data_IF_916752030120
#
_entry.id   IF_916752030120
#
_cell.length_a   1.000
_cell.length_b   1.000
_cell.length_c   1.000
_cell.angle_alpha   90.00
_cell.angle_beta   90.00
_cell.angle_gamma   90.00
#
_symmetry.space_group_name_H-M   'P 1'
#
loop_
_entity.id
_entity.type
_entity.pdbx_description
1 polymer ?
#
# COMPACT_ATOMS: atom_id res chain seq x y z
N UNK A 1 -48.47 2.86 -24.46
CA UNK A 1 -47.85 3.38 -22.87
C UNK A 1 -46.50 3.90 -23.43
N UNK A 2 -46.82 4.94 -23.83
CA UNK A 2 -45.15 5.73 -24.64
C UNK A 2 -45.28 7.09 -24.50
N UNK A 3 -44.30 7.83 -23.39
CA UNK A 3 -44.11 8.75 -23.44
C UNK A 3 -43.47 9.89 -23.64
N UNK A 4 -43.63 10.73 -24.15
CA UNK A 4 -42.77 11.67 -25.04
C UNK A 4 -42.00 12.69 -24.30
N UNK A 5 -40.68 13.02 -24.80
CA UNK A 5 -39.61 14.01 -24.71
C UNK A 5 -40.12 15.02 -25.12
N UNK A 6 -39.97 16.15 -24.38
CA UNK A 6 -40.13 17.72 -25.12
C UNK A 6 -39.30 18.83 -24.90
N UNK A 7 -38.61 19.36 -25.46
CA UNK A 7 -37.67 20.66 -25.72
C UNK A 7 -38.38 22.03 -25.84
N UNK A 8 -38.11 22.76 -24.92
CA UNK A 8 -38.86 24.03 -24.68
C UNK A 8 -37.85 24.91 -26.25
N UNK A 9 -37.78 25.48 -27.09
CA UNK A 9 -37.32 26.55 -27.62
C UNK A 9 -38.30 28.06 -27.63
N UNK A 10 -38.17 28.70 -27.31
CA UNK A 10 -38.27 30.18 -27.46
C UNK A 10 -39.57 30.97 -28.33
N UNK A 11 -40.45 32.04 -27.35
CA UNK A 11 -41.27 32.15 -27.98
C UNK A 11 -41.35 33.75 -27.44
N UNK A 12 -41.20 34.89 -28.46
CA UNK A 12 -40.71 36.60 -28.47
C UNK A 12 -42.56 36.84 -27.64
N UNK A 13 -42.51 37.85 -27.45
CA UNK A 13 -43.78 39.34 -27.91
C UNK A 13 -43.68 40.19 -26.87
N UNK A 14 -43.12 41.30 -27.16
CA UNK A 14 -43.62 43.04 -27.05
C UNK A 14 -44.11 43.15 -25.60
N UNK A 15 -43.32 44.41 -25.33
CA UNK A 15 -44.37 45.73 -24.15
C UNK A 15 -42.75 46.69 -24.11
N UNK A 16 -42.88 47.87 -24.87
CA UNK A 16 -42.62 49.12 -24.96
C UNK A 16 -42.55 49.81 -23.63
N UNK A 17 -41.61 49.86 -22.80
CA UNK A 17 -41.43 51.29 -22.21
C UNK A 17 -40.38 52.06 -22.45
N UNK A 18 -39.62 53.25 -22.55
CA UNK A 18 -38.87 53.69 -23.08
C UNK A 18 -38.87 54.83 -22.12
N UNK A 19 -37.46 54.97 -20.79
CA UNK A 19 -37.15 55.79 -20.26
C UNK A 19 -35.69 56.06 -20.63
N UNK A 20 -35.50 57.27 -21.19
CA UNK A 20 -33.91 57.60 -21.59
C UNK A 20 -33.40 58.35 -20.61
N UNK A 21 -32.49 58.10 -20.04
CA UNK A 21 -31.28 58.80 -18.92
C UNK A 21 -29.72 58.59 -19.78
N UNK A 22 -29.65 59.63 -19.95
CA UNK A 22 -27.71 60.16 -20.31
C UNK A 22 -26.51 58.70 -20.00
N UNK A 23 -26.18 58.34 -21.24
CA UNK A 23 -24.75 57.77 -21.28
C UNK A 23 -23.69 59.28 -20.71
N UNK A 24 -23.07 59.58 -19.72
CA UNK A 24 -21.86 59.96 -19.08
C UNK A 24 -20.64 58.92 -19.97
N UNK A 25 -19.91 59.54 -20.41
CA UNK A 25 -18.98 58.24 -20.26
C UNK A 25 -17.58 58.81 -19.24
N UNK A 26 -17.38 57.80 -18.58
CA UNK A 26 -16.03 57.71 -17.82
C UNK A 26 -15.40 56.63 -18.87
N UNK A 27 -14.35 56.67 -18.77
CA UNK A 27 -13.29 55.37 -19.24
C UNK A 27 -12.48 55.00 -17.54
N UNK A 28 -13.19 54.47 -17.26
CA UNK A 28 -12.68 53.52 -15.69
C UNK A 28 -13.07 52.12 -16.34
N UNK A 29 -11.55 51.92 -16.37
CA UNK A 29 -11.29 50.43 -16.59
C UNK A 29 -11.41 49.58 -15.11
N UNK A 30 -12.38 48.87 -15.71
CA UNK A 30 -12.77 47.21 -14.04
C UNK A 30 -11.72 46.65 -14.14
N UNK A 31 -10.76 47.23 -13.62
CA UNK A 31 -10.07 45.67 -13.58
C UNK A 31 -10.21 45.03 -12.33
N UNK A 32 -10.69 43.89 -12.78
CA UNK A 32 -10.80 42.70 -11.98
C UNK A 32 -9.68 42.67 -10.75
N UNK A 33 -10.20 43.05 -9.92
CA UNK A 33 -8.83 42.51 -8.65
C UNK A 33 -8.78 41.15 -8.68
N UNK A 34 -7.49 41.05 -9.09
CA UNK A 34 -6.97 39.84 -9.04
C UNK A 34 -6.93 39.17 -7.61
N UNK A 35 -7.13 38.71 -6.99
CA UNK A 35 -7.52 37.78 -5.57
C UNK A 35 -5.74 37.66 -5.47
N UNK A 36 -4.89 38.66 -4.68
CA UNK A 36 -3.67 38.74 -4.26
C UNK A 36 -3.77 38.20 -3.50
N UNK A 37 -3.24 36.44 -3.56
CA UNK A 37 -2.71 35.93 -2.56
C UNK A 37 -2.68 36.14 -1.44
N UNK A 38 -2.64 35.83 -0.06
CA UNK A 38 -2.52 36.44 1.37
C UNK A 38 -1.05 36.52 1.24
N UNK A 39 -0.43 37.85 1.83
CA UNK A 39 0.85 38.03 1.47
C UNK A 39 1.62 36.84 2.39
N UNK A 40 2.34 36.12 2.18
CA UNK A 40 3.49 35.05 3.05
C UNK A 40 4.04 35.86 4.82
N UNK A 41 3.35 34.99 5.87
CA UNK A 41 3.62 35.67 7.11
C UNK A 41 4.92 36.26 7.02
N UNK A 42 5.63 37.29 7.50
CA UNK A 42 6.68 37.67 8.24
C UNK A 42 7.21 37.24 9.43
N UNK A 43 8.30 36.61 9.27
CA UNK A 43 9.16 36.68 11.06
C UNK A 43 8.66 37.14 12.22
N UNK A 44 8.82 38.53 11.99
CA UNK A 44 8.10 39.04 13.09
C UNK A 44 6.71 39.10 13.34
N UNK A 45 6.13 38.83 12.27
CA UNK A 45 4.24 38.75 12.44
C UNK A 45 3.79 37.16 13.36
N UNK A 46 4.93 35.91 12.61
CA UNK A 46 4.76 34.74 13.63
C UNK A 46 5.41 35.06 14.69
N UNK A 47 6.31 35.60 15.56
CA UNK A 47 7.18 36.02 16.57
C UNK A 47 5.80 36.57 17.38
N UNK A 48 4.81 37.94 17.13
CA UNK A 48 3.93 38.20 17.50
C UNK A 48 2.70 37.55 17.91
N UNK A 49 2.67 36.66 16.94
CA UNK A 49 1.20 35.84 17.12
C UNK A 49 1.75 34.86 18.42
N UNK A 50 2.63 34.36 18.19
CA UNK A 50 3.20 33.30 19.16
C UNK A 50 3.50 33.94 20.21
N UNK A 51 3.77 35.34 20.86
CA UNK A 51 3.75 36.26 21.63
C UNK A 51 2.25 36.03 22.23
N UNK A 52 1.69 36.18 21.25
CA UNK A 52 0.28 36.71 22.02
C UNK A 52 -0.76 35.64 22.03
N UNK A 53 -0.19 34.56 22.08
CA UNK A 53 -0.71 33.58 22.86
C UNK A 53 -0.85 33.47 24.22
N UNK A 54 -0.48 33.86 25.08
CA UNK A 54 -0.85 34.19 26.56
C UNK A 54 -1.38 35.82 27.02
N UNK A 55 -1.91 36.49 25.81
CA UNK A 55 -2.01 37.81 26.11
C UNK A 55 -3.18 37.96 26.82
N UNK A 56 -3.53 38.65 27.62
CA UNK A 56 -4.50 39.18 29.12
C UNK A 56 -6.14 38.99 28.53
N UNK A 57 -6.06 39.77 27.28
CA UNK A 57 -7.20 39.74 26.33
C UNK A 57 -7.53 38.57 25.68
N UNK A 58 -9.05 37.76 25.89
CA UNK A 58 -9.48 36.75 24.84
C UNK A 58 -9.35 36.61 23.30
N UNK A 59 -9.35 37.72 22.83
CA UNK A 59 -9.98 38.76 21.35
C UNK A 59 -8.45 38.23 20.90
N UNK A 60 -7.33 38.75 21.79
CA UNK A 60 -6.27 38.62 21.04
C UNK A 60 -5.51 37.57 21.42
N UNK A 61 -5.48 36.36 22.19
CA UNK A 61 -5.30 34.56 22.12
C UNK A 61 -6.06 34.18 20.64
N UNK A 62 -7.19 34.20 21.04
CA UNK A 62 -8.41 33.82 19.91
C UNK A 62 -7.67 34.36 18.19
N UNK A 63 -7.21 35.76 17.98
CA UNK A 63 -6.95 36.36 16.92
C UNK A 63 -5.56 36.01 16.51
N UNK A 64 -4.37 35.56 17.31
CA UNK A 64 -3.11 34.96 17.11
C UNK A 64 -3.43 33.25 17.17
N UNK A 65 -4.08 32.85 17.59
CA UNK A 65 -4.19 31.04 16.72
C UNK A 65 -4.80 31.37 15.43
N UNK A 66 -5.94 31.78 15.21
CA UNK A 66 -6.71 31.86 13.54
C UNK A 66 -5.46 32.16 12.83
N UNK A 67 -4.68 33.73 13.18
CA UNK A 67 -3.52 33.80 12.51
C UNK A 67 -2.37 32.59 11.59
N UNK A 68 -2.09 32.35 12.97
CA UNK A 68 -1.12 30.88 12.97
C UNK A 68 -1.94 29.49 12.38
N UNK A 69 -2.71 29.60 12.43
CA UNK A 69 -3.60 28.39 11.75
C UNK A 69 -3.52 29.26 10.34
N UNK A 70 -3.82 30.01 9.86
CA UNK A 70 -4.14 30.78 8.67
C UNK A 70 -2.57 30.73 7.54
N UNK A 71 -1.48 30.82 8.66
CA UNK A 71 -0.27 30.80 8.00
C UNK A 71 0.32 29.30 7.77
N UNK A 72 -0.39 28.43 8.22
CA UNK A 72 0.03 27.14 7.70
C UNK A 72 1.62 26.39 8.71
N UNK A 73 2.40 26.14 7.42
CA UNK A 73 3.55 25.49 7.81
C UNK A 73 4.51 26.51 7.87
N UNK A 74 4.53 27.76 8.32
CA UNK A 74 4.89 28.75 8.65
C UNK A 74 5.05 28.80 10.02
N UNK A 75 3.58 28.00 10.68
CA UNK A 75 4.19 28.29 11.76
C UNK A 75 4.69 27.08 12.82
N UNK A 76 4.99 26.04 12.07
CA UNK A 76 5.09 25.06 12.76
C UNK A 76 6.33 25.23 13.57
N UNK A 77 7.58 25.69 12.83
CA UNK A 77 8.91 25.78 13.33
C UNK A 77 9.06 27.40 15.08
N UNK A 78 8.13 28.56 14.89
CA UNK A 78 7.97 29.07 15.42
C UNK A 78 7.58 28.65 16.96
N UNK A 79 6.46 28.13 16.75
CA UNK A 79 5.89 27.07 17.89
C UNK A 79 6.28 26.09 18.39
N UNK A 80 7.42 25.04 18.07
CA UNK A 80 8.14 24.21 18.13
C UNK A 80 9.40 24.80 19.18
N UNK A 81 9.98 26.06 18.48
CA UNK A 81 11.00 26.82 19.41
C UNK A 81 9.97 27.93 20.65
N UNK A 82 8.95 28.29 20.41
CA UNK A 82 8.30 28.76 21.39
C UNK A 82 7.57 27.93 22.80
N UNK A 83 7.00 26.51 22.56
CA UNK A 83 6.25 25.55 23.45
C UNK A 83 6.91 24.85 24.97
N UNK A 84 8.24 24.90 24.22
CA UNK A 84 9.35 24.61 25.70
C UNK A 84 9.06 24.86 26.76
N UNK A 85 9.09 26.82 26.61
CA UNK A 85 8.99 27.38 27.32
C UNK A 85 8.48 27.94 28.02
N UNK A 86 7.29 27.98 26.82
CA UNK A 86 6.00 28.58 27.15
C UNK A 86 5.20 28.45 28.33
N UNK A 87 4.15 28.97 29.08
CA UNK A 87 3.84 29.19 30.48
C UNK A 87 2.28 27.79 29.61
N UNK A 88 1.09 27.31 30.38
CA UNK A 88 0.19 26.54 30.21
C UNK A 88 -0.56 27.01 29.24
N UNK A 89 -1.32 28.05 29.06
CA UNK A 89 -2.11 29.03 28.12
C UNK A 89 -1.11 28.70 26.04
N UNK A 90 0.45 29.02 26.56
CA UNK A 90 1.05 29.12 25.15
C UNK A 90 1.15 27.46 24.76
N UNK A 91 1.71 26.20 25.44
CA UNK A 91 1.73 25.60 25.34
C UNK A 91 0.03 24.88 25.21
N UNK A 92 -0.98 24.78 25.66
CA UNK A 92 -2.38 24.05 25.54
C UNK A 92 -2.52 24.89 23.98
N UNK A 93 -2.68 26.04 23.33
CA UNK A 93 -2.85 26.77 21.91
C UNK A 93 -2.18 26.50 21.13
N UNK A 94 -0.57 26.06 21.36
CA UNK A 94 0.00 26.06 20.56
C UNK A 94 0.53 24.35 20.19
N UNK A 95 0.11 23.46 20.80
CA UNK A 95 -0.16 22.07 21.02
C UNK A 95 -1.30 22.21 19.66
N UNK A 96 -2.44 23.04 20.22
CA UNK A 96 -4.38 22.76 19.61
C UNK A 96 -3.82 22.85 18.14
N UNK A 97 -2.93 24.32 17.52
CA UNK A 97 -2.76 24.70 16.27
C UNK A 97 -1.62 23.95 15.39
N UNK A 98 -0.67 23.29 15.88
CA UNK A 98 -0.63 21.75 15.96
C UNK A 98 -0.38 21.17 15.40
N UNK A 99 -1.75 20.83 15.75
CA UNK A 99 -2.41 19.16 15.86
C UNK A 99 -3.91 19.86 14.68
N UNK A 100 -4.21 20.68 14.73
CA UNK A 100 -4.90 21.20 13.49
C UNK A 100 -4.35 21.02 12.03
N UNK A 101 -2.60 21.94 12.31
CA UNK A 101 -1.72 21.36 11.03
C UNK A 101 -1.15 19.99 10.73
N UNK A 102 -1.45 19.49 11.63
CA UNK A 102 -1.06 17.89 11.93
C UNK A 102 -2.46 17.26 11.17
N UNK A 103 -3.84 17.71 11.07
CA UNK A 103 -4.43 17.53 9.72
C UNK A 103 -4.79 17.83 8.57
N UNK A 104 -4.00 18.71 7.97
CA UNK A 104 -3.96 19.32 6.92
C UNK A 104 -3.80 18.38 5.85
N UNK A 105 -4.52 18.77 5.00
CA UNK A 105 -4.82 17.97 3.85
C UNK A 105 -3.53 17.99 2.79
N UNK A 106 -2.64 18.76 2.97
CA UNK A 106 -0.89 18.74 2.38
C UNK A 106 -0.41 17.59 3.33
N UNK A 107 0.23 16.64 2.72
CA UNK A 107 1.09 15.80 3.82
C UNK A 107 2.56 16.40 4.21
N UNK A 108 3.40 17.43 3.70
CA UNK A 108 4.29 17.71 4.07
C UNK A 108 3.61 18.30 5.20
N UNK A 109 2.94 19.33 5.29
CA UNK A 109 2.59 20.86 6.57
C UNK A 109 1.46 19.21 7.35
N UNK A 110 1.06 18.36 7.21
CA UNK A 110 0.70 17.48 8.20
C UNK A 110 1.61 16.51 8.91
N UNK A 111 2.35 16.22 8.20
CA UNK A 111 3.75 15.52 9.01
C UNK A 111 5.00 16.28 9.41
N UNK A 112 5.55 17.40 9.19
CA UNK A 112 5.92 18.62 9.72
C UNK A 112 5.38 18.84 11.20
N UNK A 113 4.14 18.87 10.93
CA UNK A 113 3.69 19.16 12.23
C UNK A 113 3.52 18.00 13.63
N UNK A 114 3.21 16.85 12.56
CA UNK A 114 3.25 15.54 13.36
C UNK A 114 5.01 15.28 14.30
N UNK A 115 5.49 15.34 13.21
CA UNK A 115 7.32 15.87 13.94
C UNK A 115 7.63 16.69 14.52
N UNK A 116 6.96 17.80 15.20
CA UNK A 116 6.82 18.94 15.88
C UNK A 116 6.45 18.51 17.14
N UNK A 117 4.98 18.22 17.37
CA UNK A 117 4.33 17.47 18.44
C UNK A 117 5.37 15.97 18.92
N UNK A 118 5.93 15.31 18.06
CA UNK A 118 6.64 14.34 18.46
C UNK A 118 7.94 14.57 19.33
N UNK A 119 8.45 15.68 18.80
CA UNK A 119 9.38 16.26 19.51
C UNK A 119 9.23 16.53 20.86
N UNK A 120 8.34 17.72 20.81
CA UNK A 120 7.61 18.13 22.05
C UNK A 120 7.33 16.75 23.37
N UNK A 121 6.67 15.98 22.72
CA UNK A 121 6.06 14.78 23.48
C UNK A 121 7.45 14.01 24.16
N UNK A 122 8.62 13.83 23.03
CA UNK A 122 9.43 13.31 24.15
C UNK A 122 10.19 13.87 25.06
N UNK A 123 10.22 15.55 25.03
CA UNK A 123 10.60 16.00 26.09
C UNK A 123 10.36 15.66 27.54
N UNK A 124 11.53 15.42 28.42
CA UNK A 124 10.95 14.79 29.76
C UNK A 124 10.48 16.06 30.74
N UNK A 125 11.01 17.27 30.15
CA UNK A 125 10.64 18.05 31.24
C UNK A 125 9.77 19.79 31.17
N UNK A 126 8.66 19.79 30.43
CA UNK A 126 7.72 20.66 30.30
C UNK A 126 6.60 19.98 30.10
N UNK A 127 5.11 21.02 30.99
CA UNK A 127 4.13 21.15 30.85
C UNK A 127 3.27 20.83 29.48
N UNK A 128 4.27 20.95 28.50
CA UNK A 128 3.87 20.99 26.87
C UNK A 128 3.86 18.92 26.71
N UNK A 129 4.78 18.38 27.20
CA UNK A 129 4.94 17.48 26.66
C UNK A 129 3.72 16.04 26.71
N UNK A 130 3.15 16.11 27.81
CA UNK A 130 1.73 15.45 28.31
C UNK A 130 0.75 15.93 27.00
N UNK A 131 0.92 17.45 27.07
CA UNK A 131 -0.31 17.69 25.89
C UNK A 131 0.19 17.38 24.49
N UNK A 132 1.23 17.19 24.06
CA UNK A 132 1.87 17.06 22.67
C UNK A 132 1.39 15.90 22.97
N UNK A 133 1.79 14.66 23.36
CA UNK A 133 1.62 12.75 23.94
C UNK A 133 0.09 12.66 24.20
N UNK A 134 -0.77 13.59 24.69
CA UNK A 134 -2.25 13.41 24.31
C UNK A 134 -2.97 14.07 23.28
N UNK A 135 -2.29 14.89 22.59
CA UNK A 135 -2.62 15.39 20.94
C UNK A 135 -2.54 14.58 19.88
N UNK A 136 -1.37 13.93 20.19
CA UNK A 136 -0.69 12.81 19.21
C UNK A 136 -1.53 11.47 19.34
N UNK A 137 -2.42 11.13 20.54
CA UNK A 137 -3.05 10.34 20.43
C UNK A 137 -4.03 10.28 20.25
N UNK A 138 -5.23 11.48 19.63
CA UNK A 138 -6.40 12.08 19.33
C UNK A 138 -6.15 11.86 17.80
N UNK A 139 -4.57 12.55 17.29
CA UNK A 139 -5.10 12.73 16.11
C UNK A 139 -4.64 11.12 15.05
N UNK A 140 -3.76 10.28 16.14
CA UNK A 140 -3.52 9.44 15.26
C UNK A 140 -4.62 8.36 15.04
N UNK A 141 -5.85 8.14 16.34
CA UNK A 141 -7.26 7.71 16.32
C UNK A 141 -7.90 8.41 14.78
N UNK A 142 -8.07 9.48 14.61
CA UNK A 142 -8.30 10.32 13.65
C UNK A 142 -7.61 10.20 11.86
N UNK A 143 -6.11 10.39 11.81
CA UNK A 143 -5.65 9.73 11.00
C UNK A 143 -5.91 8.39 10.53
N UNK A 144 -6.07 7.32 11.07
CA UNK A 144 -5.92 5.46 10.98
C UNK A 144 -7.20 5.69 10.42
N UNK A 145 -8.57 6.32 10.71
CA UNK A 145 -9.89 6.33 10.08
C UNK A 145 -10.19 7.13 8.79
N UNK A 146 -9.12 7.95 8.86
CA UNK A 146 -9.01 8.40 7.18
C UNK A 146 -8.15 8.04 6.44
N UNK A 147 -7.36 7.08 6.75
CA UNK A 147 -6.25 6.54 6.24
C UNK A 147 -6.98 5.30 5.56
N UNK A 148 -7.92 4.43 6.59
CA UNK A 148 -8.68 3.51 6.50
C UNK A 148 -9.41 3.81 5.47
N UNK A 149 -10.58 5.16 5.18
CA UNK A 149 -11.33 5.43 4.62
C UNK A 149 -10.90 5.69 2.95
N UNK A 150 -10.26 6.55 3.35
CA UNK A 150 -8.74 6.91 1.81
C UNK A 150 -8.50 5.52 1.30
N UNK A 151 -7.72 4.53 1.99
CA UNK A 151 -7.23 3.53 0.94
C UNK A 151 -8.81 2.70 0.82
N UNK A 152 -9.68 2.30 1.26
CA UNK A 152 -10.90 2.07 0.84
C UNK A 152 -11.42 2.58 -0.50
N UNK A 153 -11.13 3.99 -0.41
CA UNK A 153 -12.08 4.89 -1.57
C UNK A 153 -10.79 4.40 -2.93
N UNK A 154 -9.69 4.05 -2.74
CA UNK A 154 -9.01 3.56 -3.69
C UNK A 154 -8.90 2.23 -3.66
N UNK A 155 -10.08 1.74 -3.57
CA UNK A 155 -10.32 0.21 -3.54
C UNK A 155 -9.05 -1.11 -2.46
N UNK A 156 -8.92 -0.52 -1.53
CA UNK A 156 -7.97 -1.50 -0.85
C UNK A 156 -9.09 -2.03 0.11
N UNK A 157 -8.89 -3.26 0.59
CA UNK A 157 -9.78 -4.36 1.21
C UNK A 157 -8.92 -3.98 2.97
N UNK A 158 -9.58 -3.41 4.20
CA UNK A 158 -8.66 -3.23 5.76
C UNK A 158 -9.75 -4.07 6.25
N UNK A 159 -9.63 -5.18 6.55
CA UNK A 159 -10.16 -6.41 7.15
C UNK A 159 -9.74 -6.31 8.89
N UNK A 160 -10.42 -6.15 10.39
CA UNK A 160 -10.20 -5.89 11.36
C UNK A 160 -10.91 -7.43 11.85
N UNK A 161 -10.74 -7.95 12.84
CA UNK A 161 -10.94 -9.10 13.01
C UNK A 161 -10.60 -10.06 13.75
N UNK A 162 -11.11 -11.19 14.85
CA UNK A 162 -10.53 -12.49 15.57
C UNK A 162 -10.14 -13.07 14.30
N UNK A 163 -9.01 -13.66 14.41
CA UNK A 163 -8.62 -15.15 13.95
C UNK A 163 -8.26 -15.93 14.67
N UNK A 164 -8.94 -17.10 15.18
CA UNK A 164 -9.00 -18.33 15.79
C UNK A 164 -7.50 -19.20 15.04
N UNK A 165 -6.48 -19.25 16.20
CA UNK A 165 -5.23 -20.09 15.58
C UNK A 165 -5.40 -21.76 16.26
N UNK A 166 -6.17 -22.79 15.00
CA UNK A 166 -6.44 -23.82 15.17
C UNK A 166 -7.57 -24.27 16.12
N UNK A 167 -7.97 -25.64 16.18
CA UNK A 167 -9.03 -25.74 17.47
C UNK A 167 -8.53 -25.94 18.63
N UNK A 168 -9.17 -24.83 19.36
CA UNK A 168 -9.17 -24.48 20.47
C UNK A 168 -7.97 -23.67 21.15
N UNK A 169 -7.09 -22.94 20.17
CA UNK A 169 -6.45 -21.48 19.98
C UNK A 169 -6.83 -20.04 20.99
N UNK A 170 -6.42 -19.38 20.98
CA UNK A 170 -7.41 -17.78 21.53
C UNK A 170 -7.23 -16.84 20.60
N UNK A 171 -8.46 -16.61 20.51
CA UNK A 171 -8.98 -15.51 19.12
C UNK A 171 -8.27 -14.45 19.26
N UNK A 172 -7.33 -14.14 18.43
CA UNK A 172 -6.22 -13.33 18.02
C UNK A 172 -6.78 -12.27 17.21
N UNK A 173 -6.70 -10.92 17.66
CA UNK A 173 -7.43 -9.54 16.83
C UNK A 173 -6.10 -9.56 16.06
N UNK A 174 -6.76 -9.44 14.09
CA UNK A 174 -5.67 -9.48 13.56
C UNK A 174 -6.01 -8.98 12.47
N UNK A 175 -5.45 -7.50 11.83
CA UNK A 175 -5.45 -6.56 11.32
C UNK A 175 -5.06 -7.24 9.86
N UNK A 176 -5.86 -6.80 8.75
CA UNK A 176 -5.24 -7.48 7.30
C UNK A 176 -5.89 -6.57 6.65
N UNK A 177 -4.47 -6.00 5.26
CA UNK A 177 -4.86 -5.27 4.83
C UNK A 177 -4.50 -5.91 3.27
N UNK A 178 -5.36 -5.89 2.06
CA UNK A 178 -4.90 -6.66 0.99
C UNK A 178 -5.66 -5.19 -0.45
N UNK A 179 -4.16 -5.22 -0.97
CA UNK A 179 -4.22 -4.37 -2.29
C UNK A 179 -4.52 -5.00 -3.06
N UNK A 180 -5.35 -5.60 -3.74
CA UNK A 180 -5.85 -6.47 -4.64
C UNK A 180 -6.38 -5.81 -6.44
N UNK A 181 -6.94 -6.68 -6.67
CA UNK A 181 -7.57 -6.30 -8.04
C UNK A 181 -8.33 -5.26 -8.13
N UNK A 182 -9.07 -4.74 -7.27
CA UNK A 182 -9.97 -3.45 -7.54
C UNK A 182 -8.96 -2.22 -6.83
N UNK A 183 -7.80 -1.75 -6.56
CA UNK A 183 -6.82 -1.16 -6.49
C UNK A 183 -6.50 -0.03 -7.61
N UNK A 184 -7.17 1.26 -6.97
CA UNK A 184 -7.07 2.32 -8.61
C UNK A 184 -5.91 3.22 -8.22
N UNK A 185 -5.08 3.15 -6.79
CA UNK A 185 -4.51 4.13 -6.61
C UNK A 185 -3.05 3.66 -6.95
N UNK A 186 -1.94 4.25 -6.58
CA UNK A 186 -0.21 3.94 -7.01
C UNK A 186 0.41 4.29 -5.67
N UNK A 187 1.97 4.13 -5.98
CA UNK A 187 2.63 4.04 -4.43
C UNK A 187 3.10 5.00 -3.77
N UNK A 188 2.65 6.40 -4.22
CA UNK A 188 2.42 7.60 -3.14
C UNK A 188 1.12 7.50 -2.54
N UNK A 189 0.42 6.59 -3.02
CA UNK A 189 -1.33 6.47 -2.18
C UNK A 189 -1.15 5.98 -0.52
N UNK A 190 0.33 4.40 -1.26
CA UNK A 190 0.73 3.00 -0.10
C UNK A 190 1.08 4.43 1.56
N UNK A 191 1.78 5.75 1.56
CA UNK A 191 2.05 6.65 1.87
C UNK A 191 1.13 6.49 3.18
N UNK A 192 -0.06 6.16 3.23
CA UNK A 192 -0.92 6.02 4.20
C UNK A 192 -1.22 4.87 4.84
N UNK A 193 -0.68 4.24 4.64
CA UNK A 193 0.00 2.68 5.43
C UNK A 193 0.83 3.26 6.88
N UNK A 194 0.98 4.03 6.77
CA UNK A 194 2.12 4.55 8.24
C UNK A 194 1.01 4.93 9.43
N UNK A 195 -0.03 5.17 9.33
CA UNK A 195 -0.88 5.46 10.01
C UNK A 195 -1.89 3.97 10.41
N UNK A 196 -1.30 3.25 9.75
CA UNK A 196 -2.07 1.72 10.59
C UNK A 196 -0.81 0.95 10.91
N UNK A 197 -0.35 1.46 11.94
CA UNK A 197 0.67 0.38 12.44
C UNK A 197 0.34 -0.95 13.38
N UNK A 198 -0.69 -0.96 13.73
CA UNK A 198 -1.38 -2.63 14.35
C UNK A 198 -1.53 -3.47 13.34
N UNK A 199 -1.25 -2.97 12.09
CA UNK A 199 -1.50 -4.02 10.43
C UNK A 199 -0.06 -5.26 10.59
N UNK A 200 -0.91 -6.38 10.79
CA UNK A 200 0.16 -7.75 10.82
C UNK A 200 0.15 -8.33 9.56
N UNK A 201 -1.10 -8.22 8.23
CA UNK A 201 -0.85 -8.47 7.55
C UNK A 201 -1.07 -8.01 6.17
N UNK A 202 0.04 -8.16 5.12
CA UNK A 202 -0.16 -7.53 4.22
C UNK A 202 -0.01 -7.93 2.64
N UNK A 203 -1.18 -8.07 1.65
CA UNK A 203 -0.86 -8.56 0.77
C UNK A 203 -1.04 -7.33 -0.34
N UNK A 204 0.26 -7.09 -1.57
CA UNK A 204 -0.19 -7.04 -2.66
C UNK A 204 -0.65 -7.97 -3.38
N UNK A 205 -1.61 -7.75 -4.74
CA UNK A 205 -1.90 -8.07 -5.60
C UNK A 205 -2.17 -7.45 -6.93
N UNK A 206 -1.16 -6.36 -7.30
CA UNK A 206 -1.63 -5.29 -8.55
C UNK A 206 -0.16 -5.04 -8.93
N UNK A 207 -0.07 -4.67 -9.87
CA UNK A 207 1.25 -4.20 -11.26
C UNK A 207 1.25 -3.05 -10.61
N UNK A 208 0.18 -2.11 -10.15
CA UNK A 208 0.59 -0.79 -9.88
C UNK A 208 1.78 -0.14 -8.54
N UNK A 209 1.73 -1.17 -7.88
CA UNK A 209 2.79 -1.18 -6.61
C UNK A 209 3.93 -1.66 -7.36
N UNK A 210 4.90 -0.80 -7.00
CA UNK A 210 6.40 -0.39 -7.49
C UNK A 210 7.24 -0.50 -6.40
N UNK A 211 8.18 -0.19 -6.65
CA UNK A 211 9.49 -0.15 -5.65
C UNK A 211 9.38 1.13 -4.65
N UNK A 212 9.03 2.24 -4.84
CA UNK A 212 8.41 3.12 -4.19
C UNK A 212 7.13 2.86 -3.06
N UNK A 213 6.54 2.30 -3.43
CA UNK A 213 5.47 1.81 -2.32
C UNK A 213 5.90 0.96 -1.36
N UNK A 214 7.10 0.10 -1.48
CA UNK A 214 7.60 -0.80 -0.09
C UNK A 214 8.02 0.00 0.69
N UNK A 215 8.63 1.25 0.30
CA UNK A 215 9.30 1.94 1.08
C UNK A 215 8.56 2.50 2.76
N UNK A 216 7.35 2.50 2.24
CA UNK A 216 6.33 3.15 3.34
C UNK A 216 6.67 1.76 4.54
N UNK A 217 6.90 0.63 3.91
CA UNK A 217 6.46 -1.00 5.07
C UNK A 217 7.80 -0.70 6.10
N UNK A 218 8.36 0.61 5.76
CA UNK A 218 9.95 0.31 6.93
C UNK A 218 9.89 0.64 7.82
N UNK A 219 8.48 1.15 8.69
CA UNK A 219 8.25 1.31 9.88
C UNK A 219 7.03 1.13 10.25
N UNK A 220 6.53 -0.10 9.71
CA UNK A 220 5.53 -0.69 10.09
C UNK A 220 5.84 -2.08 10.75
N UNK A 221 5.81 -1.72 12.51
CA UNK A 221 6.90 -2.88 12.91
C UNK A 221 5.96 -4.15 13.15
N UNK A 222 4.66 -4.15 13.59
CA UNK A 222 3.64 -4.98 13.56
C UNK A 222 3.26 -6.11 12.40
N UNK A 223 3.73 -5.82 10.89
CA UNK A 223 4.11 -7.12 9.93
C UNK A 223 4.48 -8.21 10.46
N UNK A 224 3.78 -9.03 10.60
CA UNK A 224 4.43 -10.41 10.17
C UNK A 224 4.32 -11.65 9.20
N UNK A 225 2.80 -10.89 8.41
CA UNK A 225 2.98 -12.17 7.49
C UNK A 225 3.39 -10.93 5.86
N UNK A 226 3.91 -10.62 4.82
CA UNK A 226 3.93 -10.19 3.23
C UNK A 226 3.57 -10.35 2.56
N UNK A 227 2.46 -11.03 1.40
CA UNK A 227 2.44 -11.38 0.32
C UNK A 227 2.41 -10.25 -0.89
N UNK A 228 3.09 -10.48 -1.54
CA UNK A 228 3.40 -9.72 -2.89
C UNK A 228 3.20 -10.81 -4.02
N UNK A 229 2.03 -10.20 -4.64
CA UNK A 229 1.73 -10.93 -6.15
C UNK A 229 1.90 -9.98 -7.61
N UNK A 230 2.07 -10.36 -8.59
CA UNK A 230 2.04 -9.71 -9.41
C UNK A 230 2.14 -8.01 -9.44
N UNK A 231 3.41 -8.11 -8.74
CA UNK A 231 3.75 -6.41 -8.25
C UNK A 231 4.69 -5.98 -9.71
N UNK A 232 5.01 -4.85 -9.52
CA UNK A 232 6.14 -4.38 -10.53
C UNK A 232 7.44 -3.79 -9.21
N UNK A 233 7.77 -4.42 -8.06
CA UNK A 233 8.66 -4.74 -7.88
C UNK A 233 9.77 -5.26 -8.23
N UNK A 234 10.69 -4.70 -8.04
CA UNK A 234 12.29 -5.06 -8.40
C UNK A 234 13.37 -5.36 -7.54
N UNK A 235 14.40 -6.31 -7.89
CA UNK A 235 15.51 -6.72 -6.82
C UNK A 235 15.52 -5.25 -5.32
N UNK A 236 15.78 -3.87 -5.60
CA UNK A 236 16.24 -3.34 -5.01
C UNK A 236 14.76 -3.02 -4.08
N UNK A 237 13.80 -2.64 -4.80
CA UNK A 237 12.42 -2.74 -4.30
C UNK A 237 12.07 -3.27 -3.02
N UNK A 238 12.97 -4.73 -2.95
CA UNK A 238 13.06 -5.51 -1.63
C UNK A 238 13.62 -4.73 -0.68
N UNK A 239 14.55 -4.02 -0.55
CA UNK A 239 15.51 -3.39 0.32
C UNK A 239 14.77 -2.92 1.73
N UNK A 240 14.03 -2.27 2.03
CA UNK A 240 13.00 -1.93 2.93
C UNK A 240 12.65 -2.95 3.99
N UNK A 241 12.60 -4.39 3.40
CA UNK A 241 12.14 -5.17 4.16
C UNK A 241 13.04 -5.79 4.90
N UNK A 242 14.73 -5.64 4.82
CA UNK A 242 15.83 -6.61 5.68
C UNK A 242 15.82 -5.54 6.72
N UNK A 243 14.58 -4.41 6.86
CA UNK A 243 14.67 -3.56 8.62
C UNK A 243 13.42 -4.44 8.76
N UNK A 244 12.73 -5.16 8.60
CA UNK A 244 11.41 -5.53 9.28
C UNK A 244 11.68 -6.57 10.52
N UNK A 245 12.13 -6.25 11.48
CA UNK A 245 12.10 -7.14 12.42
C UNK A 245 11.14 -8.19 12.60
N UNK A 246 9.85 -8.10 12.85
CA UNK A 246 8.69 -8.33 12.78
C UNK A 246 8.28 -9.73 12.07
N UNK A 247 8.97 -9.56 10.60
CA UNK A 247 8.40 -10.38 10.01
C UNK A 247 8.84 -11.73 9.79
N UNK A 248 7.90 -12.66 9.66
CA UNK A 248 7.62 -13.94 9.75
C UNK A 248 7.70 -14.85 8.54
N UNK A 249 6.60 -14.24 7.96
CA UNK A 249 6.16 -15.12 6.31
C UNK A 249 6.31 -14.22 5.55
N UNK A 250 7.20 -14.64 4.32
CA UNK A 250 7.38 -13.36 3.20
C UNK A 250 7.25 -14.53 1.73
N UNK A 251 5.91 -13.74 1.35
CA UNK A 251 5.43 -14.91 0.53
C UNK A 251 5.88 -13.97 -1.32
N UNK A 252 6.24 -14.09 -2.59
CA UNK A 252 6.73 -13.41 -3.81
C UNK A 252 6.35 -14.44 -4.42
N UNK A 253 5.07 -13.95 -5.47
CA UNK A 253 4.30 -14.50 -6.36
C UNK A 253 5.02 -13.64 -7.90
N UNK A 254 5.06 -14.53 -8.60
CA UNK A 254 5.11 -13.53 -10.08
C UNK A 254 5.08 -11.92 -10.14
N UNK A 255 6.67 -12.16 -9.49
CA UNK A 255 6.79 -10.53 -9.48
C UNK A 255 8.18 -10.58 -10.30
N UNK A 256 8.78 -9.72 -10.56
CA UNK A 256 10.33 -9.60 -11.42
C UNK A 256 11.15 -9.37 -10.68
N UNK A 257 11.75 -10.21 -9.74
CA UNK A 257 12.57 -10.48 -8.52
C UNK A 257 13.49 -11.56 -9.32
N UNK A 258 14.92 -11.27 -9.16
CA UNK A 258 16.09 -12.24 -9.56
C UNK A 258 17.03 -12.37 -8.53
N UNK A 259 18.51 -12.95 -8.47
CA UNK A 259 19.40 -13.53 -7.58
C UNK A 259 19.80 -12.28 -7.00
N UNK A 260 19.46 -10.61 -7.69
CA UNK A 260 19.82 -9.52 -6.91
C UNK A 260 19.17 -9.12 -6.13
N UNK A 261 18.12 -9.55 -5.81
CA UNK A 261 17.56 -9.73 -4.47
C UNK A 261 17.85 -10.20 -3.21
N UNK A 262 18.83 -11.46 -3.52
CA UNK A 262 19.87 -12.06 -2.22
C UNK A 262 20.30 -10.92 -1.09
N UNK A 263 20.70 -9.82 -2.09
CA UNK A 263 21.19 -9.01 -0.92
C UNK A 263 20.65 -8.09 -0.29
N UNK A 264 19.40 -8.35 -0.17
CA UNK A 264 18.23 -8.19 0.53
C UNK A 264 17.43 -8.65 1.26
N UNK A 265 16.99 -10.15 0.82
CA UNK A 265 16.26 -11.18 1.51
C UNK A 265 16.98 -11.79 2.44
N UNK A 266 18.47 -12.06 2.29
CA UNK A 266 19.27 -12.34 3.96
C UNK A 266 18.93 -11.61 4.99
N UNK A 267 18.49 -10.31 4.74
CA UNK A 267 18.75 -9.61 5.54
C UNK A 267 17.88 -9.54 6.55
N UNK A 268 16.74 -10.32 6.39
CA UNK A 268 15.42 -10.65 6.76
C UNK A 268 15.60 -11.83 7.63
N UNK A 269 16.31 -11.53 8.25
CA UNK A 269 16.61 -13.10 9.72
C UNK A 269 15.55 -13.82 10.84
N UNK A 270 14.50 -12.75 10.46
CA UNK A 270 12.96 -13.00 11.55
C UNK A 270 12.73 -13.83 10.40
N UNK A 271 12.36 -14.04 9.25
CA UNK A 271 11.61 -15.04 8.57
C UNK A 271 11.80 -16.52 9.12
N UNK A 272 10.50 -16.89 9.31
CA UNK A 272 10.86 -18.74 9.47
C UNK A 272 9.85 -19.20 8.20
N UNK A 273 9.47 -18.33 7.14
CA UNK A 273 8.86 -19.09 6.07
C UNK A 273 9.55 -18.02 4.71
N UNK A 274 10.22 -18.10 3.98
CA UNK A 274 10.50 -17.56 2.14
C UNK A 274 9.60 -18.08 1.34
N UNK A 275 8.44 -17.67 0.48
CA UNK A 275 8.28 -18.34 -0.74
C UNK A 275 8.57 -17.78 -1.75
N UNK A 276 9.07 -18.33 -2.78
CA UNK A 276 9.58 -17.24 -3.95
C UNK A 276 9.51 -18.34 -5.33
N UNK A 277 7.64 -17.81 -5.38
CA UNK A 277 6.90 -18.64 -6.55
C UNK A 277 6.79 -17.63 -7.97
N UNK A 278 6.91 -18.42 -9.46
CA UNK A 278 7.28 -17.73 -10.62
C UNK A 278 8.39 -16.04 -10.26
N UNK A 279 9.13 -16.22 -9.85
CA UNK A 279 10.14 -15.39 -9.39
C UNK A 279 11.81 -16.12 -10.50
N UNK A 280 12.35 -14.42 -10.74
CA UNK A 280 13.61 -14.85 -11.63
C UNK A 280 14.59 -15.20 -10.87
N UNK A 281 14.41 -16.22 -9.58
CA UNK A 281 15.53 -16.42 -8.58
C UNK A 281 15.68 -17.74 -8.96
N UNK A 282 16.63 -17.92 -9.29
CA UNK A 282 17.86 -18.94 -9.56
C UNK A 282 17.86 -20.37 -8.64
N UNK A 283 17.48 -21.20 -9.32
CA UNK A 283 17.38 -22.40 -8.18
C UNK A 283 19.00 -22.57 -7.37
N UNK A 284 20.43 -22.09 -7.65
CA UNK A 284 21.36 -21.61 -7.23
C UNK A 284 21.15 -20.39 -6.00
N UNK A 285 20.42 -19.59 -6.78
CA UNK A 285 19.94 -18.28 -5.31
C UNK A 285 19.12 -18.40 -4.52
N UNK A 286 18.18 -19.69 -4.77
CA UNK A 286 17.46 -20.15 -3.92
C UNK A 286 18.06 -21.02 -2.72
N UNK A 287 19.23 -21.74 -3.05
CA UNK A 287 20.25 -22.58 -2.20
C UNK A 287 20.79 -21.37 -1.39
N UNK A 288 21.77 -20.26 -2.16
CA UNK A 288 22.36 -19.38 -1.55
C UNK A 288 21.34 -18.80 -0.30
N UNK A 289 20.12 -18.29 -0.47
CA UNK A 289 19.18 -17.95 0.88
C UNK A 289 19.03 -18.72 1.93
N UNK A 290 18.89 -20.29 1.29
CA UNK A 290 18.66 -20.97 2.69
C UNK A 290 19.69 -21.23 2.93
N UNK A 291 20.95 -21.17 2.88
CA UNK A 291 22.19 -21.71 2.73
C UNK A 291 22.45 -20.13 4.09
N UNK A 292 22.45 -19.01 4.01
CA UNK A 292 22.54 -17.70 4.63
C UNK A 292 21.61 -17.70 5.95
N UNK A 293 19.93 -18.24 5.90
CA UNK A 293 19.17 -17.93 6.52
C UNK A 293 18.89 -19.79 6.70
N UNK A 294 19.61 -20.52 7.77
CA UNK A 294 19.41 -21.41 7.90
C UNK A 294 18.35 -21.60 9.23
N UNK A 295 17.52 -21.13 9.37
CA UNK A 295 16.13 -20.94 9.89
C UNK A 295 14.86 -20.89 9.79
N UNK A 296 15.01 -20.35 7.97
CA UNK A 296 13.32 -19.85 7.55
C UNK A 296 13.45 -21.09 6.02
N UNK A 297 12.02 -21.46 6.39
CA UNK A 297 12.16 -22.65 5.56
C UNK A 297 11.79 -21.63 4.08
N UNK A 298 12.66 -21.99 3.04
CA UNK A 298 13.06 -21.62 1.85
C UNK A 298 11.86 -22.25 0.87
N UNK A 299 10.87 -22.02 0.11
CA UNK A 299 9.72 -22.11 -0.65
C UNK A 299 9.99 -22.02 -1.90
N UNK A 300 10.95 -22.83 -2.98
CA UNK A 300 10.96 -22.20 -4.16
C UNK A 300 10.68 -22.61 -5.06
N UNK A 301 9.93 -22.28 -6.35
CA UNK A 301 9.18 -23.09 -7.39
C UNK A 301 8.98 -22.23 -8.40
N UNK A 302 9.78 -22.69 -9.51
CA UNK A 302 9.67 -21.39 -11.23
C UNK A 302 8.33 -21.90 -11.87
N UNK A 303 8.78 -20.90 -12.56
CA UNK A 303 7.65 -21.18 -13.94
C UNK A 303 5.95 -21.15 -13.59
N UNK A 304 5.26 -21.91 -14.30
CA UNK A 304 3.71 -22.10 -14.20
C UNK A 304 3.39 -23.33 -13.37
N UNK A 305 2.01 -23.87 -13.13
CA UNK A 305 1.62 -25.07 -12.06
C UNK A 305 0.49 -25.44 -13.04
N UNK A 306 0.94 -26.84 -13.25
CA UNK A 306 0.60 -27.96 -13.99
C UNK A 306 -0.74 -28.54 -13.07
N UNK A 307 -0.23 -28.27 -11.68
CA UNK A 307 -1.39 -29.01 -10.93
C UNK A 307 -1.42 -30.79 -10.79
N UNK A 308 -0.43 -31.93 -10.88
CA UNK A 308 -0.10 -33.20 -10.77
C UNK A 308 0.64 -33.18 -9.44
N UNK A 309 0.59 -34.55 -8.97
CA UNK A 309 1.26 -35.16 -8.58
C UNK A 309 2.12 -36.32 -9.17
N UNK A 310 2.73 -36.45 -9.40
CA UNK A 310 3.12 -38.13 -10.25
C UNK A 310 4.19 -39.12 -9.27
N UNK A 311 4.16 -40.21 -9.84
CA UNK A 311 5.22 -41.09 -9.54
C UNK A 311 6.01 -41.60 -10.48
N UNK A 312 7.25 -42.32 -10.79
CA UNK A 312 8.08 -42.98 -11.53
C UNK A 312 7.40 -43.93 -12.80
N UNK A 313 7.68 -43.82 -13.92
CA UNK A 313 7.17 -44.95 -14.51
C UNK A 313 8.32 -44.79 -15.74
N UNK A 314 8.19 -46.49 -16.20
CA UNK A 314 9.67 -46.09 -17.17
C UNK A 314 9.61 -45.96 -18.68
N UNK A 315 8.61 -45.07 -18.81
CA UNK A 315 8.19 -44.20 -20.48
C UNK A 315 8.28 -42.84 -19.63
N UNK A 316 7.96 -42.52 -18.41
CA UNK A 316 8.06 -41.06 -17.83
C UNK A 316 7.88 -40.57 -16.59
N UNK A 317 6.59 -39.84 -16.68
CA UNK A 317 5.84 -39.38 -14.93
C UNK A 317 4.03 -39.98 -15.29
N UNK A 318 4.09 -40.86 -14.17
CA UNK A 318 2.86 -41.32 -14.10
C UNK A 318 2.16 -40.75 -13.36
N UNK A 319 1.04 -40.13 -13.58
CA UNK A 319 0.01 -38.75 -12.81
C UNK A 319 -0.77 -40.03 -11.87
N UNK A 320 -0.46 -39.64 -10.50
CA UNK A 320 -1.04 -40.35 -9.26
C UNK A 320 -2.17 -39.12 -8.60
N UNK A 321 -2.04 -38.12 -8.69
CA UNK A 321 -2.92 -36.83 -8.09
C UNK A 321 -2.95 -35.99 -9.50
N UNK A 322 -4.53 -35.46 -9.21
CA UNK A 322 -4.22 -33.84 -9.48
C UNK A 322 -5.46 -32.99 -8.95
N UNK A 323 -4.96 -31.77 -8.65
CA UNK A 323 -5.25 -31.04 -7.66
C UNK A 323 -6.51 -30.34 -8.91
N UNK A 324 -7.52 -30.40 -7.83
CA UNK A 324 -9.02 -29.40 -8.48
C UNK A 324 -8.56 -28.15 -8.64
N UNK A 325 -9.57 -28.03 -10.03
CA UNK A 325 -9.00 -26.06 -10.53
C UNK A 325 -8.13 -26.04 -11.15
N UNK A 326 -7.05 -27.56 -11.33
CA UNK A 326 -5.64 -27.35 -11.78
C UNK A 326 -5.59 -27.06 -13.79
N UNK A 327 -4.46 -26.77 -14.04
CA UNK A 327 -4.39 -26.70 -15.53
C UNK A 327 -4.23 -28.32 -15.92
N UNK A 328 -4.24 -28.99 -15.24
CA UNK A 328 -4.10 -31.08 -15.50
C UNK A 328 -5.43 -31.26 -15.61
N UNK A 329 -6.23 -30.59 -14.54
CA UNK A 329 -7.90 -31.02 -14.31
C UNK A 329 -8.69 -30.68 -15.92
N UNK A 330 -8.12 -28.89 -16.23
CA UNK A 330 -8.44 -28.16 -16.83
C UNK A 330 -8.25 -29.09 -18.60
N UNK A 331 -7.48 -29.68 -18.58
CA UNK A 331 -6.58 -30.19 -19.81
C UNK A 331 -6.95 -32.09 -19.89
N UNK A 332 -8.18 -32.68 -18.61
CA UNK A 332 -8.31 -33.62 -19.14
C UNK A 332 -7.50 -34.77 -18.63
N UNK A 333 -6.18 -34.43 -17.73
CA UNK A 333 -5.27 -35.28 -17.50
C UNK A 333 -6.17 -36.10 -16.30
N UNK A 334 -5.61 -37.47 -16.71
CA UNK A 334 -6.58 -38.47 -15.46
C UNK A 334 -5.55 -39.39 -14.86
N UNK A 335 -5.79 -39.43 -13.07
CA UNK A 335 -4.54 -40.77 -12.93
C UNK A 335 -4.87 -41.86 -13.59
N UNK A 336 -3.74 -42.05 -13.25
CA UNK A 336 -3.13 -43.45 -14.38
C UNK A 336 -2.24 -43.17 -15.60
N UNK A 337 -2.63 -41.63 -16.09
CA UNK A 337 -2.36 -41.21 -17.67
C UNK A 337 -0.38 -41.30 -17.17
N UNK A 338 0.56 -41.40 -18.17
CA UNK A 338 1.87 -41.71 -18.02
C UNK A 338 2.43 -40.13 -19.28
N UNK A 339 2.91 -39.17 -18.52
CA UNK A 339 3.09 -38.14 -19.21
C UNK A 339 4.70 -38.49 -19.69
N UNK A 340 5.22 -38.45 -21.13
CA UNK A 340 6.33 -38.72 -21.55
C UNK A 340 6.76 -37.95 -22.21
N UNK A 341 6.23 -36.48 -22.69
CA UNK A 341 6.97 -35.31 -23.71
C UNK A 341 5.92 -34.27 -22.74
N UNK A 342 7.59 -33.37 -22.78
CA UNK A 342 6.53 -31.94 -22.52
C UNK A 342 7.21 -31.30 -23.44
N UNK A 343 7.02 -30.24 -24.20
CA UNK A 343 7.30 -29.96 -25.37
C UNK A 343 8.45 -29.96 -25.80
N UNK A 344 7.91 -31.22 -26.49
CA UNK A 344 8.91 -32.06 -27.47
C UNK A 344 9.95 -32.72 -27.01
N UNK A 345 10.19 -32.36 -25.27
CA UNK A 345 11.20 -32.92 -24.46
C UNK A 345 10.88 -34.40 -23.60
N UNK A 346 11.78 -35.40 -23.72
CA UNK A 346 11.63 -36.38 -23.17
C UNK A 346 11.46 -36.64 -21.51
N UNK A 347 10.55 -36.67 -20.62
CA UNK A 347 9.84 -36.75 -18.86
C UNK A 347 10.65 -38.05 -18.57
N UNK A 348 11.68 -37.49 -17.83
CA UNK A 348 11.67 -39.45 -16.99
C UNK A 348 11.44 -39.65 -15.88
N UNK A 349 11.52 -38.68 -14.75
CA UNK A 349 10.83 -38.60 -13.65
C UNK A 349 9.79 -37.53 -13.47
N UNK A 350 9.33 -37.34 -12.21
CA UNK A 350 8.45 -35.82 -11.84
C UNK A 350 9.69 -34.94 -11.48
N UNK A 351 10.94 -35.01 -11.01
CA UNK A 351 11.78 -34.01 -10.99
C UNK A 351 12.19 -32.96 -12.67
N UNK A 352 12.52 -33.69 -13.57
CA UNK A 352 12.58 -34.03 -14.50
C UNK A 352 11.75 -33.50 -15.47
N UNK A 353 10.29 -33.45 -14.52
CA UNK A 353 9.32 -33.00 -15.14
C UNK A 353 9.06 -31.40 -14.72
N UNK A 354 9.32 -31.45 -13.63
CA UNK A 354 9.56 -30.29 -12.66
C UNK A 354 10.33 -28.84 -13.54
N UNK A 355 11.55 -29.71 -14.12
CA UNK A 355 12.68 -28.40 -14.32
C UNK A 355 11.80 -27.85 -15.85
N UNK A 356 11.17 -28.94 -16.60
CA UNK A 356 10.63 -28.35 -18.01
C UNK A 356 9.44 -27.87 -17.64
N UNK A 357 8.95 -28.08 -16.78
CA UNK A 357 7.66 -27.01 -16.82
C UNK A 357 8.09 -25.18 -16.26
N UNK A 358 9.25 -25.39 -15.32
CA UNK A 358 9.91 -24.39 -14.58
C UNK A 358 10.33 -23.11 -15.87
N UNK A 359 10.19 -23.35 -17.59
CA UNK A 359 11.16 -23.01 -18.43
C UNK A 359 9.61 -22.39 -19.03
N UNK A 360 8.34 -22.53 -18.89
CA UNK A 360 7.50 -21.63 -19.06
C UNK A 360 6.95 -21.29 -17.97
N UNK A 361 6.53 -19.70 -18.31
CA UNK A 361 5.60 -18.58 -17.52
C UNK A 361 4.40 -19.16 -17.00
N UNK A 362 3.75 -18.80 -16.26
CA UNK A 362 2.05 -19.11 -16.16
C UNK A 362 1.06 -18.47 -17.01
N UNK A 363 0.51 -19.10 -17.09
CA UNK A 363 -0.24 -18.56 -17.98
C UNK A 363 0.03 -18.44 -19.61
N UNK A 364 1.00 -19.25 -19.49
CA UNK A 364 1.83 -19.81 -20.84
C UNK A 364 1.07 -20.92 -21.80
N UNK A 365 1.11 -21.44 -22.80
CA UNK A 365 0.66 -22.60 -23.37
C UNK A 365 1.72 -23.05 -23.46
N UNK A 366 1.39 -24.72 -22.65
CA UNK A 366 2.45 -25.69 -23.39
C UNK A 366 1.60 -26.87 -23.51
N UNK A 367 2.55 -28.36 -24.54
CA UNK A 367 2.22 -29.15 -25.17
C UNK A 367 2.74 -30.18 -24.30
N UNK A 368 1.68 -31.23 -24.20
CA UNK A 368 2.19 -32.38 -23.77
C UNK A 368 1.98 -33.65 -24.25
N UNK A 369 2.62 -34.71 -24.44
CA UNK A 369 2.21 -36.02 -24.78
C UNK A 369 2.06 -36.76 -24.03
N UNK A 370 1.11 -37.74 -23.33
CA UNK A 370 0.26 -38.54 -22.43
C UNK A 370 0.56 -40.34 -23.28
N UNK A 371 0.38 -41.32 -22.32
CA UNK A 371 -0.24 -42.19 -22.62
C UNK A 371 -1.00 -42.93 -21.60
N UNK A 372 -2.27 -43.07 -22.46
CA UNK A 372 -3.52 -43.74 -21.26
C UNK A 372 -3.43 -45.10 -21.69
N UNK A 373 -3.43 -45.75 -21.10
CA UNK A 373 -3.08 -46.99 -21.78
C UNK A 373 -2.34 -47.37 -22.80
N UNK A 374 -2.85 -47.86 -23.96
CA UNK A 374 -1.97 -47.97 -24.89
C UNK A 374 -1.94 -46.63 -25.95
N UNK A 375 -2.72 -45.60 -25.58
CA UNK A 375 -3.29 -45.41 -26.65
C UNK A 375 -2.19 -43.43 -26.10
N UNK A 376 -1.67 -43.09 -27.27
CA UNK A 376 -0.63 -41.90 -27.37
C UNK A 376 -1.59 -40.16 -27.58
N UNK A 377 -1.55 -39.70 -26.77
CA UNK A 377 -2.22 -38.28 -27.09
C UNK A 377 -1.49 -37.44 -26.89
N UNK A 378 -2.32 -36.23 -27.70
CA UNK A 378 -0.81 -35.05 -27.17
C UNK A 378 -2.13 -33.75 -26.94
N UNK A 379 -1.80 -33.60 -26.20
CA UNK A 379 -2.90 -32.66 -24.96
C UNK A 379 -2.19 -30.95 -24.79
N UNK A 380 -2.55 -29.88 -25.11
CA UNK A 380 -2.46 -28.74 -25.01
C UNK A 380 -2.89 -27.91 -23.44
N UNK A 381 -2.08 -27.47 -22.59
CA UNK A 381 -2.45 -27.35 -21.83
C UNK A 381 -2.17 -25.70 -21.42
N UNK A 382 -2.83 -25.10 -20.28
CA UNK A 382 -2.23 -23.55 -20.26
C UNK A 382 -1.90 -23.99 -18.51
N UNK A 383 -1.11 -23.77 -18.13
CA UNK A 383 -0.29 -23.33 -17.00
C UNK A 383 -0.70 -22.39 -16.21
N UNK A 384 -1.27 -23.13 -15.11
CA UNK A 384 -1.64 -22.25 -13.65
C UNK A 384 -0.24 -21.79 -12.65
N UNK A 385 -1.01 -20.75 -11.92
CA UNK A 385 -0.65 -19.99 -11.25
C UNK A 385 -0.22 -21.23 -9.77
N UNK A 386 0.82 -20.99 -9.59
CA UNK A 386 0.99 -21.60 -7.72
C UNK A 386 0.17 -20.54 -6.68
N UNK A 387 -0.64 -21.17 -6.11
CA UNK A 387 -1.28 -20.74 -4.94
C UNK A 387 -0.69 -20.76 -3.59
#
# INVERSE_FOLDING_TARGET
>A
MTTMIFSFRRCLSRGMLAAACLLATLPGTLRAAEDEAPAKPTAESLDRWVHNLDADEYSIREGAMQQLLSAGPAAIEPLSAALPEGNLEVASRGVYVLGVLALDKRTETADSAMSALEKLAASQTSPVSGRAAGKLLQIGELRRENAITELHALGAEVHRGFQQMGLGGAAELVVKIEIGAKWEGDDNDLRRLVWLSDVQQLTFNSKRVGDAGLQYLANLSGITNLEIKRASITDNGLAPLAKMKGLRMLSIYYTPVGDGSLTHLTGITSAAEIKLFGTKISDDGAEKLAAALPNARIDHRRGGFLGIGCQPHDEGCQVAIIHPGSAAQKADLRIGDVIVLYEKQPVKDFENLTLLIAENAANEEAVIEVLRGEERMTKKILLGEWE
#
